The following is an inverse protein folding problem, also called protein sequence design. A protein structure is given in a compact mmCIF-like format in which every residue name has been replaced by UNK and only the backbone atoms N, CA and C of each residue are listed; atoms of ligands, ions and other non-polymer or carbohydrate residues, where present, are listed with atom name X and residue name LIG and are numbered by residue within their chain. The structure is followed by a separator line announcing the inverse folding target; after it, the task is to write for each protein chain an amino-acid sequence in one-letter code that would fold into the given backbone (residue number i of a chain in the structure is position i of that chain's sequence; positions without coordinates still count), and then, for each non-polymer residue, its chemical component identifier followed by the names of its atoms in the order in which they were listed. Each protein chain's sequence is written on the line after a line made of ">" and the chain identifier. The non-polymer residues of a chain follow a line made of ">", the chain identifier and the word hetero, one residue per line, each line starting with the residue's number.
data_IF_444389039216
#
_entry.id   IF_444389039216
#
_cell.length_a   1.000
_cell.length_b   1.000
_cell.length_c   1.000
_cell.angle_alpha   90.00
_cell.angle_beta   90.00
_cell.angle_gamma   90.00
#
_symmetry.space_group_name_H-M   'P 1'
#
loop_
_entity.id
_entity.type
_entity.pdbx_description
1 polymer ?
#
# COMPACT_ATOMS: atom_id res chain seq x y z
N UNK A 1 -33.36 10.33 4.59
CA UNK A 1 -32.30 9.79 5.06
C UNK A 1 -31.39 10.93 5.47
N UNK A 2 -30.90 10.54 7.14
CA UNK A 2 -30.14 11.84 7.43
C UNK A 2 -28.51 12.28 7.22
N UNK A 3 -28.61 13.58 6.57
CA UNK A 3 -27.13 13.90 6.02
C UNK A 3 -25.73 13.10 6.39
N UNK A 4 -25.82 12.73 7.30
CA UNK A 4 -24.85 12.48 8.29
C UNK A 4 -24.64 10.81 7.76
N UNK A 5 -25.42 10.02 8.03
CA UNK A 5 -25.86 8.41 7.30
C UNK A 5 -25.54 8.63 6.15
N UNK A 6 -24.94 9.18 5.36
CA UNK A 6 -24.62 9.33 4.01
C UNK A 6 -22.94 10.25 3.38
N UNK A 7 -22.89 10.93 4.64
CA UNK A 7 -21.58 11.39 4.55
C UNK A 7 -20.13 10.88 5.38
N UNK A 8 -21.07 9.78 6.58
CA UNK A 8 -20.08 8.69 6.53
C UNK A 8 -19.99 7.29 6.26
N UNK A 9 -21.18 6.90 5.40
CA UNK A 9 -21.19 5.96 4.77
C UNK A 9 -20.50 5.70 3.40
N UNK A 10 -20.04 7.46 2.62
CA UNK A 10 -19.05 8.09 1.47
C UNK A 10 -17.63 7.97 2.12
N UNK A 11 -17.70 8.31 3.44
CA UNK A 11 -16.30 8.66 3.56
C UNK A 11 -15.49 7.43 3.96
N UNK A 12 -16.40 6.02 4.56
CA UNK A 12 -16.13 4.69 4.84
C UNK A 12 -15.78 3.97 3.18
N UNK A 13 -16.73 4.16 1.86
CA UNK A 13 -16.17 3.84 1.27
C UNK A 13 -15.18 4.12 0.37
N UNK A 14 -14.50 5.35 0.64
CA UNK A 14 -13.45 6.21 0.07
C UNK A 14 -12.31 5.39 0.87
N UNK A 15 -11.99 5.59 2.04
CA UNK A 15 -11.28 4.71 2.68
C UNK A 15 -10.87 3.26 2.29
N UNK A 16 -12.22 2.56 2.19
CA UNK A 16 -11.74 1.39 1.72
C UNK A 16 -11.46 1.15 0.47
N UNK A 17 -12.14 2.03 -0.67
CA UNK A 17 -11.10 1.91 -1.72
C UNK A 17 -9.72 2.15 -1.97
N UNK A 18 -9.52 3.49 -0.87
CA UNK A 18 -7.83 3.57 -0.86
C UNK A 18 -6.97 2.65 -0.42
N UNK A 19 -7.95 1.89 0.64
CA UNK A 19 -7.06 0.80 1.52
C UNK A 19 -6.71 -0.34 0.25
N UNK A 20 -7.79 -0.25 -0.40
CA UNK A 20 -7.73 -2.00 -1.46
C UNK A 20 -6.44 -1.49 -2.44
N UNK A 21 -6.23 -0.27 -2.72
CA UNK A 21 -5.45 0.87 -3.81
C UNK A 21 -3.69 0.09 -3.35
N UNK A 22 -3.76 1.11 -2.31
CA UNK A 22 -2.49 0.49 -1.33
C UNK A 22 -2.22 -0.82 -0.88
N UNK A 23 -2.88 -1.53 -0.45
CA UNK A 23 -2.49 -2.97 -0.52
C UNK A 23 -2.18 -3.54 -2.00
N UNK A 24 -3.04 -3.25 -2.90
CA UNK A 24 -2.27 -4.16 -4.75
C UNK A 24 -1.26 -3.01 -4.65
N UNK A 25 -0.81 -2.01 -4.53
CA UNK A 25 0.43 -1.73 -4.66
C UNK A 25 1.50 -2.29 -3.73
N UNK A 26 1.59 -2.97 -2.44
CA UNK A 26 2.50 -3.20 -1.58
C UNK A 26 2.35 -4.73 -2.44
N UNK A 27 1.43 -5.64 -2.63
CA UNK A 27 1.53 -6.58 -3.15
C UNK A 27 2.22 -6.91 -4.91
N UNK A 28 2.56 -5.48 -5.63
CA UNK A 28 3.06 -5.42 -6.87
C UNK A 28 4.29 -5.26 -6.54
N UNK A 29 4.85 -4.36 -5.58
CA UNK A 29 6.08 -3.99 -5.42
C UNK A 29 6.66 -5.22 -4.33
N UNK A 30 5.96 -5.97 -3.44
CA UNK A 30 6.54 -7.28 -2.89
C UNK A 30 6.93 -8.49 -4.36
N UNK A 31 6.35 -8.20 -5.44
CA UNK A 31 6.45 -9.22 -6.71
C UNK A 31 7.63 -8.70 -7.08
N UNK A 32 7.75 -7.38 -7.32
CA UNK A 32 9.01 -6.53 -8.01
C UNK A 32 10.17 -7.26 -7.63
N UNK A 33 10.04 -7.18 -6.20
CA UNK A 33 11.58 -7.62 -5.47
C UNK A 33 11.64 -9.12 -5.68
N UNK A 34 10.67 -9.99 -5.47
CA UNK A 34 11.23 -11.32 -5.94
C UNK A 34 11.87 -11.35 -7.71
N UNK A 35 10.71 -11.01 -8.20
CA UNK A 35 11.58 -10.85 -9.97
C UNK A 35 12.93 -10.29 -9.73
N UNK A 36 13.50 -9.30 -9.18
CA UNK A 36 14.87 -8.74 -8.96
C UNK A 36 15.67 -9.93 -8.16
N UNK A 37 15.08 -10.25 -6.92
CA UNK A 37 15.96 -11.28 -6.46
C UNK A 37 16.52 -12.67 -7.54
N UNK A 38 15.33 -12.70 -8.63
CA UNK A 38 15.54 -14.38 -9.13
C UNK A 38 16.13 -13.96 -10.50
N UNK A 39 16.47 -12.15 -11.03
CA UNK A 39 17.12 -12.08 -11.97
C UNK A 39 18.56 -11.67 -11.18
N UNK A 40 18.96 -11.23 -10.09
CA UNK A 40 20.00 -11.66 -9.52
C UNK A 40 20.70 -13.13 -8.79
N UNK A 41 19.93 -13.76 -8.82
CA UNK A 41 20.46 -15.25 -8.53
C UNK A 41 20.82 -15.41 -9.68
N UNK A 42 20.15 -15.50 -11.15
CA UNK A 42 20.69 -16.08 -12.42
C UNK A 42 21.62 -15.41 -12.77
N UNK A 43 22.02 -13.71 -12.64
CA UNK A 43 23.39 -13.40 -12.60
C UNK A 43 24.47 -14.45 -12.22
N UNK A 44 24.18 -14.51 -10.63
CA UNK A 44 25.30 -15.46 -9.77
C UNK A 44 25.46 -16.63 -10.49
N UNK A 45 24.29 -17.47 -10.38
CA UNK A 45 24.55 -18.99 -10.95
C UNK A 45 25.08 -19.10 -12.71
N UNK A 46 24.81 -18.35 -13.49
CA UNK A 46 25.47 -18.00 -14.95
C UNK A 46 26.58 -17.57 -14.83
N UNK A 47 27.44 -17.18 -13.83
CA UNK A 47 28.81 -16.33 -13.26
C UNK A 47 30.03 -17.85 -14.23
N UNK A 48 30.70 -17.54 -15.70
CA UNK A 48 31.06 -18.50 -16.13
C UNK A 48 30.58 -19.71 -16.59
N UNK A 49 29.57 -19.53 -17.01
CA UNK A 49 28.85 -20.78 -17.93
C UNK A 49 27.99 -20.16 -19.04
N UNK A 50 27.71 -18.96 -19.20
CA UNK A 50 27.18 -18.55 -20.31
C UNK A 50 28.02 -17.81 -21.07
N UNK A 51 27.48 -17.80 -22.45
CA UNK A 51 27.89 -16.89 -23.29
C UNK A 51 27.62 -15.45 -23.06
N UNK A 52 28.89 -14.63 -23.83
CA UNK A 52 29.19 -13.16 -23.59
C UNK A 52 27.63 -12.71 -23.60
N UNK A 53 27.02 -12.61 -25.01
CA UNK A 53 25.36 -11.76 -25.09
C UNK A 53 24.23 -12.70 -24.12
N UNK A 54 24.72 -13.64 -23.67
CA UNK A 54 23.33 -13.87 -22.79
C UNK A 54 23.81 -13.48 -21.27
N UNK A 55 24.71 -13.58 -21.14
CA UNK A 55 25.80 -12.80 -20.05
C UNK A 55 24.97 -10.97 -20.40
N UNK A 56 24.79 -10.74 -21.08
CA UNK A 56 24.49 -9.04 -21.15
C UNK A 56 23.08 -8.83 -21.18
N UNK A 57 22.53 -10.23 -21.60
CA UNK A 57 21.04 -10.15 -21.62
C UNK A 57 20.15 -10.29 -20.22
N UNK A 58 20.80 -10.60 -19.50
CA UNK A 58 20.77 -11.35 -17.73
C UNK A 58 21.15 -9.89 -17.24
N UNK A 59 22.10 -9.26 -17.74
CA UNK A 59 22.29 -7.98 -16.71
C UNK A 59 21.27 -6.85 -17.13
N UNK A 60 21.01 -6.82 -18.34
CA UNK A 60 19.89 -6.38 -18.92
C UNK A 60 18.44 -6.54 -18.38
N UNK A 61 17.93 -7.68 -17.98
CA UNK A 61 17.36 -8.10 -16.62
C UNK A 61 17.06 -7.64 -15.94
N UNK A 62 18.45 -7.72 -15.31
CA UNK A 62 18.33 -7.52 -13.87
C UNK A 62 18.33 -5.67 -13.89
N UNK A 63 19.10 -5.20 -14.87
CA UNK A 63 18.70 -3.51 -14.44
C UNK A 63 17.30 -3.14 -14.75
N UNK A 64 16.53 -3.55 -15.84
CA UNK A 64 14.90 -3.19 -15.58
C UNK A 64 14.55 -3.95 -14.77
N UNK A 65 14.83 -4.93 -13.81
CA UNK A 65 14.17 -5.74 -12.28
C UNK A 65 14.52 -4.62 -11.79
N UNK A 66 16.08 -3.60 -11.43
CA UNK A 66 16.05 -2.85 -10.13
C UNK A 66 15.31 -1.76 -10.47
N UNK A 67 15.24 -1.55 -11.39
CA UNK A 67 14.35 0.36 -12.25
C UNK A 67 12.92 0.00 -11.55
N UNK A 68 12.17 -1.58 -11.84
CA UNK A 68 10.40 -1.79 -11.45
C UNK A 68 10.60 -1.86 -10.29
N UNK A 69 11.60 -2.22 -9.38
CA UNK A 69 11.34 -2.27 -8.17
C UNK A 69 11.03 -0.65 -7.44
N UNK A 70 12.43 0.20 -7.95
CA UNK A 70 12.02 1.53 -7.78
C UNK A 70 10.94 2.07 -7.96
N UNK A 71 10.68 1.70 -9.52
CA UNK A 71 9.41 2.35 -9.45
C UNK A 71 7.71 2.21 -8.57
N UNK A 72 8.21 1.32 -8.42
CA UNK A 72 6.96 0.49 -7.51
C UNK A 72 6.94 0.71 -5.95
N UNK A 73 8.02 0.62 -5.33
CA UNK A 73 8.63 1.34 -4.13
C UNK A 73 7.83 2.85 -4.02
N UNK A 74 7.62 3.80 -5.14
CA UNK A 74 7.34 4.73 -4.69
C UNK A 74 5.97 5.20 -5.04
N UNK A 75 5.79 4.09 -6.32
CA UNK A 75 4.18 4.23 -6.33
C UNK A 75 3.72 3.95 -5.04
N UNK A 76 4.30 3.12 -4.02
CA UNK A 76 3.43 2.30 -3.15
C UNK A 76 3.61 3.21 -1.68
N UNK A 77 4.67 4.05 -1.68
CA UNK A 77 4.98 4.90 -1.04
C UNK A 77 3.83 6.64 -0.72
N UNK A 78 3.32 6.68 -2.27
CA UNK A 78 2.62 7.63 -2.81
C UNK A 78 1.35 7.12 -2.22
N UNK A 79 1.22 5.78 -2.11
CA UNK A 79 -0.54 5.25 -1.83
C UNK A 79 -0.44 5.28 -0.67
N UNK A 80 0.57 4.87 0.56
CA UNK A 80 0.64 5.12 1.46
C UNK A 80 0.31 6.78 2.36
N UNK A 81 1.02 7.67 1.95
CA UNK A 81 1.20 9.22 2.27
C UNK A 81 -0.21 9.60 1.92
N UNK A 82 -0.78 8.98 0.61
CA UNK A 82 -2.53 9.40 0.18
C UNK A 82 -3.43 8.58 1.25
N UNK A 83 -3.17 7.56 1.39
CA UNK A 83 -4.42 6.95 2.50
C UNK A 83 -4.31 7.34 3.53
N UNK A 84 -3.01 7.82 4.54
CA UNK A 84 -2.71 8.82 5.68
C UNK A 84 -3.35 9.84 5.86
N UNK A 85 -3.78 10.28 4.31
CA UNK A 85 -4.11 11.81 3.96
C UNK A 85 -5.38 11.96 4.23
N UNK A 86 -5.97 10.91 3.38
CA UNK A 86 -7.15 10.66 3.02
C UNK A 86 -8.09 10.46 4.51
N UNK A 87 -7.15 9.60 5.47
CA UNK A 87 -7.44 8.68 6.96
C UNK A 87 -7.72 10.03 8.14
N UNK A 88 -6.79 11.25 7.90
CA UNK A 88 -7.03 12.35 8.90
C UNK A 88 -7.40 13.15 8.22
N UNK A 89 -8.17 13.33 7.12
CA UNK A 89 -9.54 14.35 6.76
C UNK A 89 -10.30 13.63 6.87
N UNK A 90 -10.91 12.34 7.03
CA UNK A 90 -12.25 11.31 7.41
C UNK A 90 -12.30 11.87 8.80
N UNK A 91 -10.79 11.15 9.73
CA UNK A 91 -11.06 11.05 11.04
C UNK A 91 -11.33 12.61 11.62
N UNK A 92 -10.91 14.02 10.88
CA UNK A 92 -10.95 15.44 11.28
C UNK A 92 -12.82 15.55 10.83
N UNK A 93 -13.52 15.44 10.03
CA UNK A 93 -14.67 15.59 9.61
C UNK A 93 -15.43 14.63 10.76
N UNK A 94 -14.94 13.21 11.11
CA UNK A 94 -15.91 12.21 11.67
C UNK A 94 -15.80 13.15 13.38
N UNK A 95 -14.75 13.45 13.74
CA UNK A 95 -14.47 13.69 15.32
C UNK A 95 -15.39 14.66 15.13
N UNK A 96 -15.33 16.15 14.48
CA UNK A 96 -16.35 17.38 14.25
C UNK A 96 -18.00 16.81 14.58
N UNK A 97 -18.03 16.00 13.74
CA UNK A 97 -19.73 15.31 13.27
C UNK A 97 -19.76 14.85 14.66
N UNK A 98 -18.95 13.90 15.66
CA UNK A 98 -19.26 13.43 16.64
C UNK A 98 -19.12 13.79 18.23
N UNK A 99 -18.62 14.99 18.06
CA UNK A 99 -18.41 15.86 18.91
C UNK A 99 -19.76 16.68 19.07
N UNK A 100 -20.97 16.63 18.17
CA UNK A 100 -21.99 17.36 18.06
C UNK A 100 -22.87 16.21 19.13
N UNK A 101 -22.22 14.94 18.84
CA UNK A 101 -23.55 13.84 19.59
C UNK A 101 -23.20 12.80 20.56
N UNK A 102 -23.75 12.37 21.70
CA UNK A 102 -22.76 11.70 22.13
C UNK A 102 -23.00 10.22 22.37
N UNK A 103 -23.95 9.72 21.14
CA UNK A 103 -23.62 8.45 20.74
C UNK A 103 -22.86 8.17 20.32
N UNK A 104 -21.39 8.91 19.65
CA UNK A 104 -20.49 8.60 18.96
C UNK A 104 -19.23 7.62 19.95
N UNK A 105 -19.42 7.68 21.07
CA UNK A 105 -18.46 7.06 21.97
C UNK A 105 -17.99 5.59 21.46
N UNK A 106 -18.85 4.75 21.28
CA UNK A 106 -18.96 3.31 21.20
C UNK A 106 -18.18 3.32 19.40
N UNK A 107 -18.70 4.35 19.08
CA UNK A 107 -18.02 3.83 17.40
C UNK A 107 -16.72 4.15 17.46
N UNK A 108 -16.14 5.09 18.22
CA UNK A 108 -14.88 5.40 17.90
C UNK A 108 -13.99 4.29 18.46
N UNK A 109 -14.30 3.58 19.39
CA UNK A 109 -13.54 2.37 20.08
C UNK A 109 -13.45 1.31 18.90
N UNK A 110 -14.76 0.89 18.32
CA UNK A 110 -14.78 -0.01 17.36
C UNK A 110 -13.91 0.31 15.97
N UNK A 111 -13.62 1.76 15.90
CA UNK A 111 -12.46 2.25 14.37
C UNK A 111 -10.97 2.35 15.10
N UNK A 112 -10.69 2.50 16.30
CA UNK A 112 -9.37 2.39 17.12
C UNK A 112 -8.80 0.84 16.88
N UNK A 113 -10.09 -0.10 17.45
CA UNK A 113 -9.92 -1.11 17.47
C UNK A 113 -9.25 -2.03 15.66
N UNK A 114 -10.11 -1.09 14.73
CA UNK A 114 -9.86 -1.94 13.22
C UNK A 114 -7.76 -1.15 12.89
N UNK A 115 -7.63 -0.14 13.39
CA UNK A 115 -6.78 0.43 13.37
C UNK A 115 -5.53 -0.30 14.04
N UNK A 116 -5.69 -0.70 15.44
CA UNK A 116 -4.56 -1.70 15.84
C UNK A 116 -4.45 -2.88 15.02
N UNK A 117 -5.58 -3.64 14.72
CA UNK A 117 -5.60 -4.51 14.37
C UNK A 117 -4.81 -4.56 12.90
N UNK A 118 -4.98 -3.48 11.90
CA UNK A 118 -4.46 -3.55 10.89
C UNK A 118 -2.83 -2.68 11.13
N UNK A 119 -2.41 -2.03 12.38
CA UNK A 119 -1.18 -2.47 12.78
C UNK A 119 -0.36 -3.39 13.36
N UNK A 120 -1.01 -4.55 13.77
CA UNK A 120 -0.33 -5.48 14.15
C UNK A 120 -0.41 -6.66 13.20
N UNK A 121 -1.32 -6.93 12.08
CA UNK A 121 -1.21 -7.49 10.66
C UNK A 121 -0.04 -6.90 9.70
N UNK A 122 0.62 -5.88 9.86
CA UNK A 122 1.83 -4.59 9.29
C UNK A 122 3.18 -5.21 9.85
N UNK A 123 3.10 -5.69 10.88
CA UNK A 123 4.88 -5.93 11.21
C UNK A 123 4.88 -7.22 11.52
#
# INVERSE_FOLDING_TARGET
>A
MRPYTLTVTVCLSVLILFWLITTKAKKNYEQKCRDKDEAEQAVHRSANVVNPKQQEKLFVKLATSKTAVEDSDKAYLLHINTLDKVREEWQSEHIKACEHNVVSAAWIQEVNAAELLLHLNFS
#
